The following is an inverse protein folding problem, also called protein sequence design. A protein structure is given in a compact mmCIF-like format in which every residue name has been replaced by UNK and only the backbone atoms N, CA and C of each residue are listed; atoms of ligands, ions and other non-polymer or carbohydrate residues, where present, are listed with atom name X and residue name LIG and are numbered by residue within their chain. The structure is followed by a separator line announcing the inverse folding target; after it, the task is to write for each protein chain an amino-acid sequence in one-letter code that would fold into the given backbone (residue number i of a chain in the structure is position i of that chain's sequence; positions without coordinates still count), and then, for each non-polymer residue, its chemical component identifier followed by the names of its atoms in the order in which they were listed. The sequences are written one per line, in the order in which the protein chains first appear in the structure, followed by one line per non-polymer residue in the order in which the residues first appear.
data_IF_109058672351
#
_entry.id   IF_109058672351
#
_cell.length_a   1.000
_cell.length_b   1.000
_cell.length_c   1.000
_cell.angle_alpha   90.00
_cell.angle_beta   90.00
_cell.angle_gamma   90.00
#
_symmetry.space_group_name_H-M   'P 1'
#
loop_
_entity.id
_entity.type
_entity.pdbx_description
1 polymer ?
#
# COMPACT_ATOMS: atom_id res chain seq x y z
N UNK A 1 -15.95 5.69 -2.46
CA UNK A 1 -14.73 5.06 -2.63
C UNK A 1 -14.73 3.26 -2.32
N UNK A 2 -15.14 3.25 -1.29
CA UNK A 2 -15.13 1.72 -0.72
C UNK A 2 -16.58 1.09 -1.56
N UNK A 3 -17.67 1.46 -2.19
CA UNK A 3 -18.02 0.47 -2.74
C UNK A 3 -17.70 0.48 -4.56
N UNK A 4 -16.39 1.34 -4.60
CA UNK A 4 -15.48 1.39 -5.84
C UNK A 4 -14.38 0.22 -5.68
N UNK A 5 -14.00 0.16 -4.49
CA UNK A 5 -13.02 -0.70 -4.16
C UNK A 5 -13.33 -2.55 -4.30
N UNK A 6 -14.62 -2.29 -3.47
CA UNK A 6 -15.27 -3.95 -3.28
C UNK A 6 -15.62 -4.08 -4.83
N UNK A 7 -15.66 -3.37 -5.58
CA UNK A 7 -16.61 -3.53 -7.28
C UNK A 7 -15.03 -3.85 -8.08
N UNK A 8 -13.68 -3.18 -7.79
CA UNK A 8 -12.37 -3.34 -8.30
C UNK A 8 -12.07 -4.79 -7.81
N UNK A 9 -12.44 -5.26 -6.43
CA UNK A 9 -11.52 -6.53 -6.24
C UNK A 9 -12.62 -7.49 -6.65
N UNK A 10 -14.09 -7.63 -6.35
CA UNK A 10 -14.86 -8.71 -7.15
C UNK A 10 -14.65 -9.37 -8.99
N UNK A 11 -14.28 -7.51 -9.39
CA UNK A 11 -13.74 -8.07 -11.15
C UNK A 11 -12.48 -8.31 -11.49
N UNK A 12 -11.73 -8.39 -10.33
CA UNK A 12 -10.21 -8.26 -10.33
C UNK A 12 -9.53 -9.82 -9.44
N UNK A 13 -10.47 -10.80 -8.90
CA UNK A 13 -10.53 -11.27 -7.96
C UNK A 13 -9.56 -12.02 -8.03
N UNK A 14 -9.02 -13.01 -8.69
CA UNK A 14 -8.04 -13.93 -9.51
C UNK A 14 -6.92 -12.86 -8.81
N UNK A 15 -6.23 -11.73 -9.19
CA UNK A 15 -4.94 -11.15 -8.73
C UNK A 15 -5.13 -10.93 -7.50
N UNK A 16 -5.99 -10.63 -6.90
CA UNK A 16 -6.14 -10.65 -5.13
C UNK A 16 -5.28 -12.14 -4.36
N UNK A 17 -6.23 -13.19 -5.08
CA UNK A 17 -5.99 -14.49 -4.77
C UNK A 17 -4.66 -14.45 -4.91
N UNK A 18 -4.32 -14.29 -6.32
CA UNK A 18 -2.22 -14.66 -6.16
C UNK A 18 -1.52 -13.44 -5.39
N UNK A 19 -2.00 -11.89 -4.97
CA UNK A 19 -1.37 -11.80 -3.69
C UNK A 19 -1.44 -12.17 -2.90
N UNK A 20 -2.48 -12.49 -2.11
CA UNK A 20 -2.52 -13.02 -1.13
C UNK A 20 -1.61 -14.70 -0.65
N UNK A 21 -1.55 -15.76 -1.88
CA UNK A 21 -0.89 -16.56 -1.99
C UNK A 21 0.43 -16.49 -1.89
N UNK A 22 1.07 -15.25 -2.70
CA UNK A 22 2.42 -14.89 -2.50
C UNK A 22 2.82 -14.33 -1.35
N UNK A 23 1.95 -13.68 -0.69
CA UNK A 23 2.20 -12.51 0.44
C UNK A 23 2.62 -14.38 1.41
N UNK A 24 1.78 -15.21 1.39
CA UNK A 24 1.85 -16.68 2.63
C UNK A 24 3.00 -17.36 2.21
N UNK A 25 3.34 -17.14 1.16
CA UNK A 25 4.92 -17.66 0.42
C UNK A 25 6.25 -17.54 1.09
N UNK A 26 6.10 -15.98 0.92
CA UNK A 26 7.30 -15.10 0.88
C UNK A 26 7.33 -15.41 2.59
N UNK A 27 5.96 -15.21 3.42
CA UNK A 27 6.16 -15.22 5.26
C UNK A 27 6.85 -16.37 5.03
N UNK A 28 6.14 -17.54 5.09
CA UNK A 28 7.00 -19.16 4.48
C UNK A 28 7.89 -19.07 4.48
N UNK A 29 8.82 -18.30 3.42
CA UNK A 29 10.40 -18.56 3.03
C UNK A 29 11.04 -17.63 4.36
N UNK A 30 10.18 -16.81 4.42
CA UNK A 30 11.31 -16.03 5.91
C UNK A 30 11.46 -17.04 6.88
N UNK A 31 10.23 -17.82 7.31
CA UNK A 31 10.90 -18.29 8.44
C UNK A 31 11.39 -19.86 8.05
N UNK A 32 11.23 -20.05 7.06
CA UNK A 32 12.29 -21.02 6.36
C UNK A 32 13.59 -20.73 6.65
N UNK A 33 13.53 -19.21 6.10
CA UNK A 33 15.39 -18.98 6.17
C UNK A 33 15.36 -18.52 7.39
N UNK A 34 14.90 -18.11 8.40
CA UNK A 34 15.42 -17.29 10.03
C UNK A 34 15.69 -16.08 9.24
N UNK A 35 15.29 -15.34 8.58
CA UNK A 35 15.32 -13.96 8.06
C UNK A 35 14.60 -13.77 7.43
N UNK A 36 14.47 -12.01 7.73
CA UNK A 36 13.42 -11.78 6.95
C UNK A 36 14.06 -10.74 5.64
N UNK A 37 13.95 -11.33 4.62
CA UNK A 37 14.50 -11.09 3.38
C UNK A 37 13.55 -10.92 2.44
N UNK A 38 12.05 -10.81 2.64
CA UNK A 38 11.10 -10.97 1.95
C UNK A 38 10.38 -9.48 1.39
N UNK A 39 10.67 -8.70 2.22
CA UNK A 39 10.28 -7.17 2.44
C UNK A 39 10.36 -6.45 1.38
N UNK A 40 11.12 -6.13 0.13
CA UNK A 40 11.16 -5.98 -0.73
C UNK A 40 10.40 -6.31 -1.67
N UNK A 41 10.33 -7.69 -1.90
CA UNK A 41 8.84 -8.38 -2.55
C UNK A 41 8.02 -8.00 -2.13
N UNK A 42 7.55 -8.31 -1.09
CA UNK A 42 6.27 -7.57 -0.03
C UNK A 42 6.13 -6.19 -0.98
N UNK A 43 7.01 -5.30 -0.66
CA UNK A 43 6.84 -3.58 -0.63
C UNK A 43 6.37 -3.90 -2.35
N UNK A 44 6.83 -4.75 -3.13
CA UNK A 44 6.98 -4.44 -5.15
C UNK A 44 5.23 -5.01 -5.12
N UNK A 45 5.07 -6.12 -4.46
CA UNK A 45 3.57 -6.69 -4.81
C UNK A 45 2.84 -5.45 -4.35
N UNK A 46 2.71 -5.02 -3.24
CA UNK A 46 1.44 -3.61 -2.82
C UNK A 46 1.73 -2.78 -3.79
N UNK A 47 3.21 -2.40 -3.91
CA UNK A 47 3.37 -1.34 -5.11
C UNK A 47 2.68 -1.75 -6.12
N UNK A 48 2.55 -2.63 -7.02
CA UNK A 48 1.79 -3.46 -7.86
C UNK A 48 0.27 -3.48 -8.09
N UNK A 49 -0.25 -4.21 -6.87
CA UNK A 49 -1.57 -4.03 -6.99
C UNK A 49 -2.21 -2.73 -6.61
N UNK A 50 -1.59 -1.35 -6.26
CA UNK A 50 -2.14 -0.17 -5.76
C UNK A 50 -1.44 0.76 -7.12
N UNK A 51 -1.07 0.25 -8.04
CA UNK A 51 -0.80 0.47 -9.42
C UNK A 51 -1.67 -0.08 -10.13
N UNK A 52 -2.21 -1.11 -10.19
CA UNK A 52 -3.01 -2.06 -10.97
C UNK A 52 -4.65 -1.21 -10.65
N UNK A 53 -4.99 -0.83 -9.33
CA UNK A 53 -5.92 -0.54 -8.86
C UNK A 53 -6.39 0.98 -9.63
N UNK A 54 -4.99 1.64 -9.21
CA UNK A 54 -5.24 2.86 -9.79
C UNK A 54 -5.47 3.07 -11.27
N UNK A 55 -4.59 1.95 -12.05
CA UNK A 55 -5.16 2.67 -13.30
C UNK A 55 -6.26 1.77 -14.17
N UNK A 56 -7.28 0.58 -12.79
CA UNK A 56 -8.65 0.50 -13.22
C UNK A 56 -9.49 1.58 -13.08
N UNK A 57 -9.39 2.89 -12.20
CA UNK A 57 -9.72 3.48 -11.98
C UNK A 57 -9.69 4.32 -12.42
N UNK A 58 -8.74 4.86 -13.10
CA UNK A 58 -8.29 5.91 -14.08
C UNK A 58 -8.89 5.65 -15.26
N UNK A 59 -8.84 4.17 -16.49
CA UNK A 59 -9.28 3.31 -17.57
C UNK A 59 -10.70 2.91 -17.07
N UNK A 60 -11.69 2.78 -16.12
CA UNK A 60 -12.32 2.32 -15.94
C UNK A 60 -12.86 0.92 -16.21
N UNK A 61 -11.10 0.34 -16.51
CA UNK A 61 -11.35 -0.68 -17.11
C UNK A 61 -10.70 -2.19 -16.21
N UNK A 62 -10.45 -3.45 -16.26
CA UNK A 62 -9.81 -4.30 -15.78
C UNK A 62 -8.53 -4.42 -15.70
N UNK A 63 -7.88 -5.21 -14.65
CA UNK A 63 -6.13 -5.07 -14.57
C UNK A 63 -5.56 -5.50 -15.60
N UNK A 64 -6.57 -6.62 -16.73
CA UNK A 64 -5.89 -6.96 -18.06
C UNK A 64 -6.46 -5.74 -19.21
N UNK A 65 -7.31 -5.23 -18.93
CA UNK A 65 -6.97 -3.58 -19.64
C UNK A 65 -5.93 -2.28 -19.32
N UNK A 66 -5.37 -2.36 -17.89
CA UNK A 66 -4.53 -1.73 -17.59
C UNK A 66 -3.50 -2.24 -17.89
N UNK A 67 -2.52 -3.58 -18.00
CA UNK A 67 -1.95 -3.60 -18.50
C UNK A 67 -1.92 -3.45 -19.83
N UNK A 68 -2.58 -3.44 -21.10
CA UNK A 68 -2.67 -2.95 -22.56
C UNK A 68 -2.50 -1.79 -22.46
N UNK A 69 -2.72 -0.87 -21.54
CA UNK A 69 -2.97 0.84 -21.60
C UNK A 69 -1.41 0.91 -21.20
N UNK A 70 -1.32 0.71 -19.77
CA UNK A 70 0.05 1.53 -19.49
C UNK A 70 1.42 0.80 -19.86
N UNK A 71 1.36 0.16 -20.17
CA UNK A 71 2.37 -0.87 -20.95
C UNK A 71 3.63 -0.86 -19.76
N UNK A 72 4.78 -1.84 -20.02
CA UNK A 72 5.78 -1.82 -18.91
C UNK A 72 6.64 -0.51 -18.81
N UNK A 73 6.59 0.40 -19.58
CA UNK A 73 7.59 1.42 -19.46
C UNK A 73 6.98 2.30 -18.68
N UNK A 74 5.68 2.63 -18.33
CA UNK A 74 5.17 3.36 -17.50
C UNK A 74 5.35 2.89 -16.08
N UNK A 75 5.73 1.60 -15.82
CA UNK A 75 5.79 0.73 -14.61
C UNK A 75 6.73 0.92 -13.67
N UNK A 76 8.02 1.60 -14.43
CA UNK A 76 9.03 1.75 -13.87
C UNK A 76 9.19 3.05 -13.12
N UNK A 77 9.03 3.88 -13.58
CA UNK A 77 8.72 5.62 -13.27
C UNK A 77 7.80 5.54 -11.99
N UNK A 78 6.59 4.65 -12.14
CA UNK A 78 5.57 4.50 -10.62
C UNK A 78 6.63 3.84 -9.56
N UNK A 79 6.99 2.73 -9.60
CA UNK A 79 7.76 2.81 -8.42
C UNK A 79 8.85 3.01 -8.15
N UNK A 80 9.84 3.90 -8.99
CA UNK A 80 10.95 4.59 -8.27
C UNK A 80 10.30 6.00 -7.83
N UNK A 81 9.00 6.68 -7.81
CA UNK A 81 7.96 7.73 -7.33
C UNK A 81 7.70 7.08 -5.57
N UNK A 82 7.14 5.79 -6.04
CA UNK A 82 6.56 5.48 -4.94
C UNK A 82 7.29 5.44 -4.21
N UNK A 83 8.89 4.25 -4.45
CA UNK A 83 10.28 4.17 -3.26
C UNK A 83 10.51 5.28 -3.03
N UNK A 84 10.63 6.69 -3.56
CA UNK A 84 11.19 8.06 -3.61
C UNK A 84 10.42 8.61 -2.52
N UNK A 85 8.50 8.41 -2.35
CA UNK A 85 8.03 8.82 -1.10
C UNK A 85 8.25 7.56 0.00
N UNK A 86 8.75 6.24 -0.28
CA UNK A 86 9.16 5.53 1.16
C UNK A 86 9.74 6.07 1.83
N UNK A 87 11.35 6.03 1.11
CA UNK A 87 12.85 6.73 1.40
C UNK A 87 12.15 8.15 1.87
N UNK A 88 11.86 9.41 1.53
CA UNK A 88 11.53 10.42 1.94
C UNK A 88 10.97 10.48 3.63
N UNK A 89 9.75 9.89 3.83
CA UNK A 89 8.91 9.36 5.10
C UNK A 89 10.09 8.62 5.79
N UNK A 90 10.88 7.79 5.74
CA UNK A 90 12.02 6.79 6.78
C UNK A 90 12.95 8.42 6.73
N UNK A 91 13.41 8.88 5.99
CA UNK A 91 14.41 10.30 6.28
C UNK A 91 14.18 11.55 7.13
N UNK A 92 12.82 11.97 6.95
CA UNK A 92 11.87 12.56 7.29
C UNK A 92 11.65 12.51 9.16
N UNK A 93 11.55 10.71 8.85
CA UNK A 93 11.20 10.32 10.50
C UNK A 93 12.29 10.11 11.43
N UNK A 94 13.99 10.39 10.88
CA UNK A 94 14.86 9.47 11.79
C UNK A 94 15.56 11.10 12.98
N UNK A 95 14.74 12.48 12.88
CA UNK A 95 14.64 12.81 13.94
C UNK A 95 14.26 12.24 15.02
N UNK A 96 13.76 11.68 15.23
CA UNK A 96 12.87 10.71 16.24
C UNK A 96 14.10 10.22 17.19
N UNK A 97 15.36 9.63 16.85
CA UNK A 97 16.44 8.83 17.13
C UNK A 97 17.20 9.79 18.04
N UNK A 98 17.18 11.18 18.12
CA UNK A 98 17.65 12.14 18.32
C UNK A 98 16.94 12.64 19.52
N UNK A 99 15.49 12.90 19.71
CA UNK A 99 14.64 13.48 20.53
C UNK A 99 14.03 12.17 21.86
N UNK A 100 14.22 10.71 21.44
CA UNK A 100 13.65 10.12 21.96
C UNK A 100 14.86 9.66 23.34
N UNK A 101 14.70 9.45 24.95
CA UNK A 101 15.48 9.15 25.97
C UNK A 101 15.77 7.87 25.26
N UNK A 102 17.14 7.92 25.55
CA UNK A 102 18.07 6.55 25.62
C UNK A 102 18.05 5.01 26.17
N UNK A 103 17.14 5.81 27.20
CA UNK A 103 16.12 4.74 28.33
C UNK A 103 14.86 4.42 27.93
N UNK A 104 14.57 4.18 26.60
CA UNK A 104 13.45 3.73 25.50
C UNK A 104 14.76 2.17 25.29
N UNK A 105 14.41 1.51 25.70
CA UNK A 105 14.50 0.13 25.53
C UNK A 105 14.65 -0.20 23.57
N UNK A 106 15.66 -0.59 23.10
CA UNK A 106 15.16 -0.66 21.46
C UNK A 106 14.23 -1.07 20.92
N UNK A 107 13.20 -2.31 21.39
CA UNK A 107 11.51 -2.74 20.91
C UNK A 107 10.81 -1.11 21.11
N UNK A 108 10.56 -0.10 22.06
CA UNK A 108 10.31 0.64 22.03
C UNK A 108 10.41 1.42 21.36
N UNK A 109 12.15 1.80 20.86
CA UNK A 109 12.32 3.01 19.79
C UNK A 109 12.14 3.24 18.58
N UNK A 110 12.11 1.15 18.22
CA UNK A 110 11.96 0.73 16.76
C UNK A 110 10.36 0.73 16.63
N UNK A 111 9.22 0.50 17.73
CA UNK A 111 7.73 0.86 17.61
C UNK A 111 7.36 2.61 17.21
N UNK A 112 8.30 2.97 17.84
CA UNK A 112 7.57 4.70 18.23
C UNK A 112 8.40 5.11 16.39
N UNK A 113 9.53 4.99 15.79
CA UNK A 113 10.07 5.49 14.75
C UNK A 113 8.92 4.57 13.69
N UNK A 114 8.33 3.40 13.45
CA UNK A 114 7.98 3.09 12.29
C UNK A 114 6.59 3.11 12.72
N UNK A 115 6.24 3.75 13.84
CA UNK A 115 4.47 4.49 14.13
C UNK A 115 4.85 5.71 13.19
N UNK A 116 5.60 6.50 13.89
CA UNK A 116 5.91 7.90 13.15
C UNK A 116 6.07 7.93 11.53
N UNK A 117 6.88 7.05 11.05
CA UNK A 117 7.51 6.93 9.41
C UNK A 117 5.90 6.48 9.13
N UNK A 118 5.19 5.57 9.36
CA UNK A 118 3.81 5.31 8.51
C UNK A 118 2.82 6.76 8.88
N UNK A 119 3.05 7.66 9.96
CA UNK A 119 2.06 8.90 9.99
C UNK A 119 2.69 10.01 8.75
N UNK A 120 4.12 10.09 9.01
CA UNK A 120 4.78 11.00 7.32
C UNK A 120 4.51 10.53 6.40
N UNK A 121 4.55 9.08 6.29
CA UNK A 121 4.11 8.36 4.77
C UNK A 121 2.71 8.92 4.44
N UNK A 122 1.87 8.63 5.09
CA UNK A 122 0.51 9.11 4.78
C UNK A 122 0.25 10.62 4.47
N UNK A 123 1.01 11.36 5.26
CA UNK A 123 0.94 13.31 5.09
C UNK A 123 1.69 13.26 3.93
N UNK A 124 2.96 12.54 3.05
CA UNK A 124 3.84 12.31 1.93
C UNK A 124 2.36 11.66 1.27
N UNK A 125 1.72 10.79 1.28
CA UNK A 125 0.31 9.99 0.44
C UNK A 125 -0.81 11.38 0.49
N UNK A 126 -1.02 12.35 1.10
CA UNK A 126 -2.06 12.71 1.10
C UNK A 126 -1.82 14.33 0.29
N UNK A 127 -0.18 14.52 0.41
CA UNK A 127 -0.01 15.58 -0.54
C UNK A 127 0.54 15.96 -1.55
N UNK A 128 1.22 14.41 -1.82
CA UNK A 128 1.99 14.41 -3.52
C UNK A 128 2.06 12.57 -3.72
N UNK A 129 0.80 11.96 -3.29
CA UNK A 129 0.92 10.95 -3.55
C UNK A 129 -0.08 10.26 -5.18
N UNK A 130 -0.59 11.86 -5.56
CA UNK A 130 -0.90 11.69 -6.88
C UNK A 130 0.48 11.84 -7.87
N UNK A 131 1.55 11.45 -7.45
CA UNK A 131 3.12 11.63 -8.13
C UNK A 131 3.53 10.26 -8.87
N UNK A 132 2.78 9.56 -7.87
CA UNK A 132 3.46 7.92 -8.34
C UNK A 132 2.06 7.87 -9.78
N UNK A 133 1.08 7.86 -9.05
CA UNK A 133 -0.47 8.17 -9.96
C UNK A 133 -0.46 8.85 -11.34
N UNK A 134 0.69 9.34 -11.40
CA UNK A 134 0.55 10.13 -12.77
C UNK A 134 1.02 9.46 -13.92
N UNK A 135 2.49 8.98 -13.31
CA UNK A 135 2.99 8.17 -14.08
C UNK A 135 1.98 7.10 -15.25
N UNK A 136 1.12 6.16 -14.13
CA UNK A 136 0.03 5.40 -14.95
C UNK A 136 -0.35 6.17 -16.65
N UNK A 137 -0.89 7.67 -16.49
CA UNK A 137 -1.20 8.44 -17.70
C UNK A 137 0.30 9.15 -18.51
N UNK A 138 0.90 9.35 -17.84
CA UNK A 138 2.36 10.15 -18.18
C UNK A 138 1.94 11.63 -18.10
N UNK A 139 1.11 12.26 -17.70
CA UNK A 139 0.48 13.72 -17.54
C UNK A 139 0.61 13.91 -16.56
N UNK A 140 0.62 15.56 -16.05
CA UNK A 140 1.48 16.45 -15.01
C UNK A 140 1.98 15.41 -14.14
N UNK A 141 3.61 14.88 -14.42
CA UNK A 141 3.87 14.24 -14.17
C UNK A 141 5.19 14.78 -13.28
N UNK A 142 5.02 16.29 -12.90
CA UNK A 142 5.90 16.78 -11.76
C UNK A 142 5.55 16.98 -10.47
N UNK A 143 6.66 16.66 -9.60
CA UNK A 143 6.18 17.14 -7.95
C UNK A 143 5.15 17.99 -7.63
N UNK A 144 5.27 19.16 -8.20
CA UNK A 144 4.55 20.57 -8.13
C UNK A 144 3.29 20.30 -8.56
N UNK A 145 2.89 19.73 -9.63
CA UNK A 145 1.39 19.19 -10.07
C UNK A 145 1.19 18.48 -9.19
N UNK A 146 1.57 17.35 -8.44
CA UNK A 146 1.35 16.26 -7.92
C UNK A 146 0.74 16.84 -6.34
N UNK A 147 1.76 18.21 -5.85
CA UNK A 147 1.65 19.05 -4.59
C UNK A 147 0.56 19.42 -4.74
N UNK A 148 -0.10 20.45 -5.67
CA UNK A 148 -1.40 21.30 -5.87
C UNK A 148 -2.53 20.20 -6.14
N UNK A 149 -2.43 19.24 -6.64
CA UNK A 149 -3.44 18.35 -6.27
C UNK A 149 -3.88 18.17 -5.44
N UNK A 150 -2.89 17.54 -4.26
CA UNK A 150 -2.84 17.21 -3.02
C UNK A 150 -3.44 18.55 -1.74
N UNK A 151 -2.67 19.48 -1.73
CA UNK A 151 -2.83 20.22 -0.89
C UNK A 151 -4.94 21.03 -1.16
N UNK A 152 -5.16 21.12 -2.37
CA UNK A 152 -6.73 21.68 -2.22
C UNK A 152 -7.82 20.05 -1.67
N UNK A 153 -7.31 19.19 -1.25
CA UNK A 153 -8.03 18.10 -0.35
C UNK A 153 -7.39 17.25 0.24
N UNK A 154 -6.46 18.26 0.72
CA UNK A 154 -5.61 17.18 1.85
C UNK A 154 -6.19 16.55 3.35
N UNK A 155 -7.11 17.91 3.86
CA UNK A 155 -7.48 17.07 5.40
C UNK A 155 -8.57 15.93 4.71
N UNK A 156 -9.37 16.09 3.83
CA UNK A 156 -10.66 14.68 3.67
C UNK A 156 -9.26 13.41 2.87
N UNK A 157 -8.26 13.86 2.25
CA UNK A 157 -7.41 12.56 1.76
C UNK A 157 -6.64 12.05 2.37
N UNK A 158 -6.07 12.85 3.83
CA UNK A 158 -5.32 12.31 4.92
C UNK A 158 -6.16 11.55 5.47
N UNK A 159 -7.62 11.94 6.34
CA UNK A 159 -8.88 10.67 6.90
C UNK A 159 -8.73 9.77 5.71
N UNK A 160 -9.03 9.83 4.95
CA UNK A 160 -9.45 8.61 3.87
C UNK A 160 -8.25 7.55 4.00
N UNK A 161 -6.65 8.11 3.64
CA UNK A 161 -5.47 7.49 3.62
C UNK A 161 -5.08 6.90 5.05
N UNK A 162 -5.33 7.45 6.33
CA UNK A 162 -5.53 7.16 7.60
C UNK A 162 -6.10 5.69 7.93
N UNK A 163 -7.36 6.08 7.69
CA UNK A 163 -8.45 4.65 7.66
C UNK A 163 -8.15 3.60 5.86
N UNK A 164 -7.50 3.91 5.32
CA UNK A 164 -6.93 3.09 4.36
C UNK A 164 -5.85 2.30 4.73
N UNK A 165 -4.80 2.64 5.72
CA UNK A 165 -3.45 2.13 5.84
C UNK A 165 -3.55 1.93 7.31
N UNK A 166 -4.03 2.61 8.42
CA UNK A 166 -3.81 2.58 9.27
C UNK A 166 -4.56 1.47 10.11
N UNK A 167 -6.13 1.18 9.76
CA UNK A 167 -7.30 0.71 10.67
C UNK A 167 -6.98 -1.16 9.82
N UNK A 168 -6.51 -1.25 8.93
CA UNK A 168 -6.25 -2.44 8.26
C UNK A 168 -5.20 -3.07 9.06
N UNK A 169 -3.98 -2.43 9.04
CA UNK A 169 -2.84 -3.18 9.80
C UNK A 169 -3.09 -3.38 11.15
N UNK A 170 -4.20 -2.50 12.36
CA UNK A 170 -4.42 -2.48 13.24
C UNK A 170 -5.12 -3.25 13.62
N UNK A 171 -6.27 -4.07 12.87
CA UNK A 171 -7.18 -5.14 12.56
C UNK A 171 -6.33 -6.26 12.29
N UNK A 172 -5.38 -6.54 11.45
CA UNK A 172 -4.60 -7.45 11.31
C UNK A 172 -3.59 -8.11 12.50
N UNK A 173 -3.00 -6.60 13.12
CA UNK A 173 -2.06 -7.00 13.98
C UNK A 173 -2.91 -7.51 15.49
N UNK A 174 -4.46 -6.78 15.76
CA UNK A 174 -5.48 -7.32 16.60
C UNK A 174 -5.59 -9.16 16.18
N UNK A 175 -6.22 -9.43 15.08
CA UNK A 175 -6.15 -11.17 14.66
C UNK A 175 -4.90 -11.59 14.93
N UNK A 176 -3.80 -11.75 14.87
CA UNK A 176 -2.61 -12.32 15.13
C UNK A 176 -2.44 -12.08 16.81
N UNK A 177 -2.68 -11.18 17.37
CA UNK A 177 -2.79 -11.40 19.08
C UNK A 177 -3.31 -11.86 19.33
N UNK A 178 -5.10 -11.78 18.97
CA UNK A 178 -5.93 -13.08 19.49
C UNK A 178 -5.77 -14.30 19.32
N UNK A 179 -5.37 -14.94 17.86
CA UNK A 179 -4.48 -16.02 17.35
C UNK A 179 -4.02 -16.49 18.12
N UNK A 180 -2.72 -16.02 18.60
CA UNK A 180 -1.42 -16.20 19.71
C UNK A 180 -2.01 -16.75 20.97
N UNK A 181 -3.29 -16.28 21.74
CA UNK A 181 -3.86 -17.01 22.74
C UNK A 181 -4.40 -18.29 22.83
N UNK A 182 -4.77 -18.56 21.05
CA UNK A 182 -5.99 -19.94 21.23
C UNK A 182 -4.37 -20.60 20.64
N UNK A 183 -3.49 -20.13 19.52
CA UNK A 183 -2.86 -21.07 19.07
C UNK A 183 -1.31 -21.87 19.90
N UNK A 184 -0.86 -23.07 19.36
CA UNK A 184 -0.08 -23.57 20.06
C UNK A 184 1.05 -23.46 20.05
N UNK A 185 1.55 -22.64 18.84
CA UNK A 185 2.73 -21.94 18.75
C UNK A 185 2.59 -20.45 17.75
N UNK A 186 3.05 -19.75 17.88
CA UNK A 186 3.19 -18.10 17.20
C UNK A 186 3.79 -18.58 15.64
N UNK A 187 4.42 -19.56 15.25
CA UNK A 187 4.75 -19.93 14.01
C UNK A 187 3.98 -20.91 13.06
N UNK A 188 4.56 -20.05 12.24
CA UNK A 188 3.08 -20.49 10.58
C UNK A 188 3.88 -22.21 10.43
N UNK A 189 5.36 -22.41 10.57
CA UNK A 189 5.50 -24.25 10.77
C UNK A 189 5.84 -24.40 12.37
N UNK A 190 4.94 -25.42 12.59
CA UNK A 190 5.32 -26.03 14.14
C UNK A 190 5.67 -27.08 13.64
N UNK A 191 7.44 -27.63 13.92
CA UNK A 191 8.16 -28.74 14.00
C UNK A 191 7.95 -29.21 12.64
N UNK A 192 8.50 -28.33 11.27
CA UNK A 192 8.09 -28.34 10.10
C UNK A 192 6.76 -28.98 9.09
N UNK A 193 5.83 -28.89 9.92
CA UNK A 193 4.40 -28.85 9.79
C UNK A 193 3.57 -27.87 9.93
N UNK A 194 2.36 -27.32 8.82
CA UNK A 194 2.15 -26.51 8.55
C UNK A 194 0.96 -26.26 9.79
N UNK A 195 0.82 -25.03 10.54
CA UNK A 195 -0.22 -24.37 11.51
C UNK A 195 -0.73 -23.70 10.92
N UNK A 196 -2.21 -24.44 10.52
CA UNK A 196 -3.25 -24.27 9.42
C UNK A 196 -4.08 -23.05 10.16
N UNK A 197 -4.18 -23.02 11.08
CA UNK A 197 -4.59 -21.73 12.16
C UNK A 197 -4.20 -20.26 12.22
N UNK A 198 -2.23 -20.58 12.26
CA UNK A 198 -1.23 -19.24 11.89
C UNK A 198 -1.78 -18.93 10.58
N UNK A 199 -1.74 -19.87 9.20
CA UNK A 199 -1.36 -19.94 8.29
C UNK A 199 -3.44 -19.24 7.63
N UNK A 200 -4.17 -19.58 8.52
CA UNK A 200 -5.69 -18.82 8.10
C UNK A 200 -5.64 -17.12 8.29
N UNK A 201 -5.10 -17.33 9.26
CA UNK A 201 -4.47 -15.76 10.15
C UNK A 201 -3.86 -14.79 9.38
N UNK A 202 -2.70 -15.45 8.75
CA UNK A 202 -2.08 -15.13 7.66
C UNK A 202 -2.60 -14.11 6.32
N UNK A 203 -3.53 -15.49 6.01
CA UNK A 203 -4.51 -15.46 4.74
C UNK A 203 -5.23 -14.08 5.28
N UNK A 204 -6.31 -13.99 5.99
CA UNK A 204 -6.97 -13.12 6.37
C UNK A 204 -6.41 -11.78 6.50
N UNK A 205 -5.30 -11.62 7.43
CA UNK A 205 -4.30 -10.51 7.49
C UNK A 205 -4.01 -9.88 6.11
N UNK A 206 -3.34 -10.74 4.97
CA UNK A 206 -2.58 -10.33 3.68
C UNK A 206 -4.18 -10.07 3.23
N UNK A 207 -5.23 -10.41 3.26
CA UNK A 207 -6.34 -10.02 2.68
C UNK A 207 -7.14 -8.29 2.84
N UNK A 208 -6.88 -8.36 4.15
CA UNK A 208 -6.65 -6.87 4.40
C UNK A 208 -6.12 -6.47 4.35
N UNK A 209 -5.02 -6.81 4.12
CA UNK A 209 -3.93 -5.41 3.73
C UNK A 209 -3.95 -5.14 2.61
N UNK A 210 -4.23 -5.96 1.69
CA UNK A 210 -4.95 -5.92 0.45
C UNK A 210 -6.40 -4.46 -0.23
N UNK A 211 -6.97 -4.79 0.86
CA UNK A 211 -8.11 -3.89 0.88
C UNK A 211 -7.72 -2.60 1.14
N UNK A 212 -7.03 -2.73 2.31
CA UNK A 212 -6.43 -1.44 2.24
C UNK A 212 -5.67 -0.70 0.98
N UNK A 213 -4.72 -1.14 0.65
CA UNK A 213 -3.85 -0.94 -0.83
C UNK A 213 -4.72 -0.31 -1.42
N UNK A 214 -5.29 -0.97 -1.53
CA UNK A 214 -6.84 -0.86 -2.89
C UNK A 214 -7.89 0.28 -2.61
N UNK A 215 -8.07 0.33 -0.92
CA UNK A 215 -8.69 2.01 -0.71
C UNK A 215 -8.04 2.71 -1.22
N UNK A 216 -7.02 3.11 -0.51
CA UNK A 216 -5.94 4.23 -0.56
C UNK A 216 -5.58 4.35 -1.86
N UNK A 217 -5.07 3.73 -2.75
CA UNK A 217 -5.40 3.69 -4.30
C UNK A 217 -6.24 4.23 -5.09
N UNK A 218 -7.60 3.93 -5.02
CA UNK A 218 -9.02 4.45 -5.13
C UNK A 218 -9.03 5.91 -4.56
N UNK A 219 -8.49 5.98 -3.46
CA UNK A 219 -8.67 7.23 -2.97
C UNK A 219 -7.65 8.19 -4.09
N UNK A 220 -6.26 7.90 -3.78
CA UNK A 220 -5.05 9.10 -4.79
C UNK A 220 -5.85 8.62 -6.45
N UNK A 221 -6.16 7.80 -6.68
CA UNK A 221 -6.45 8.16 -8.42
C UNK A 221 -8.14 8.97 -8.38
N UNK A 222 -8.66 8.81 -7.54
CA UNK A 222 -9.91 9.75 -7.50
C UNK A 222 -9.57 11.60 -7.45
N UNK A 223 -8.07 11.55 -6.01
CA UNK A 223 -7.85 13.00 -6.24
C UNK A 223 -7.18 13.12 -7.96
N UNK A 224 -6.14 12.35 -7.95
CA UNK A 224 -5.97 12.33 -9.52
C UNK A 224 -6.35 12.98 -10.44
N UNK A 225 -7.55 12.38 -10.79
CA UNK A 225 -8.77 12.37 -11.67
C UNK A 225 -9.90 13.43 -11.34
N UNK A 226 -9.91 14.12 -10.32
CA UNK A 226 -10.41 15.05 -10.22
C UNK A 226 -9.57 16.64 -10.34
N UNK A 227 -8.26 16.54 -9.97
CA UNK A 227 -7.13 17.55 -10.63
C UNK A 227 -7.04 17.81 -11.73
N UNK A 228 -7.37 16.81 -12.80
CA UNK A 228 -7.25 16.99 -14.55
C UNK A 228 -8.50 16.79 -15.39
N UNK A 229 -9.94 16.94 -14.56
CA UNK A 229 -11.09 16.88 -14.96
C UNK A 229 -11.27 18.66 -15.15
N UNK A 230 -10.41 19.46 -14.79
CA UNK A 230 -9.73 20.60 -14.91
C UNK A 230 -9.29 21.29 -16.42
N UNK A 231 -8.61 20.50 -16.88
CA UNK A 231 -7.74 20.02 -18.04
C UNK A 231 -8.03 19.52 -19.19
N UNK A 232 -8.53 20.83 -20.15
CA UNK A 232 -8.88 20.80 -21.58
C UNK A 232 -8.50 19.49 -22.33
N UNK A 233 -7.11 18.65 -21.84
CA UNK A 233 -6.57 17.73 -22.65
C UNK A 233 -7.00 16.44 -22.60
N UNK A 234 -7.41 16.58 -21.32
CA UNK A 234 -7.94 15.18 -20.60
C UNK A 234 -9.30 14.22 -21.32
N UNK A 235 -10.06 15.36 -21.83
CA UNK A 235 -11.41 14.51 -22.76
C UNK A 235 -10.57 14.01 -24.18
N UNK A 236 -9.90 14.25 -24.42
CA UNK A 236 -9.19 13.51 -25.77
C UNK A 236 -8.02 12.54 -25.55
N UNK A 237 -7.88 11.62 -24.08
CA UNK A 237 -7.47 10.67 -24.53
C UNK A 237 -8.19 9.60 -23.78
N UNK A 238 -9.45 9.72 -23.58
CA UNK A 238 -10.64 8.80 -22.79
C UNK A 238 -11.68 8.21 -24.20
N UNK A 239 -11.43 9.73 -24.98
CA UNK A 239 -12.07 9.15 -26.23
C UNK A 239 -11.23 8.15 -26.65
#
# INVERSE_FOLDING_TARGET
MLRETFSIIGRNWSMYAVVVVGTMALSIFDELSGKTTSSGATSFMWGYLAMCVQGAVIYSGSFTQVGKCAGFGKTFPYFLKTAALFIAALVISLPIFTLLPSELGVSATVLVFTSAAMIVYVLLLSLVGTWPVSSVTGRGTSLFDAFRRGVARFFPTFARLIAGIILPLVVSMLIFVMASQVASSPLLLVDGRPNILMLAVLAIAAFLQSLGVSYAAVVLARVYLAGEQGSAKFGAAAA
#
